data_IF_198556439218
#
_entry.id   IF_198556439218
#
_cell.length_a   1.000
_cell.length_b   1.000
_cell.length_c   1.000
_cell.angle_alpha   90.00
_cell.angle_beta   90.00
_cell.angle_gamma   90.00
#
_symmetry.space_group_name_H-M   'P 1'
#
loop_
_entity.id
_entity.type
_entity.pdbx_description
1 polymer ?
#
# COMPACT_ATOMS: atom_id res chain seq x y z
N UNK A 1 -25.84 4.64 16.61
CA UNK A 1 -26.64 4.93 14.99
C UNK A 1 -26.28 5.75 13.95
N UNK A 2 -25.39 5.36 12.86
CA UNK A 2 -24.71 6.34 11.51
C UNK A 2 -25.45 6.73 11.58
N UNK A 3 -25.36 8.39 11.39
CA UNK A 3 -26.17 9.60 10.74
C UNK A 3 -25.63 9.61 9.39
N UNK A 4 -26.95 9.97 8.54
CA UNK A 4 -26.13 10.15 6.79
C UNK A 4 -24.71 10.81 6.90
N UNK A 5 -24.79 11.56 7.05
CA UNK A 5 -23.39 12.46 7.74
C UNK A 5 -22.44 11.81 7.89
N UNK A 6 -22.22 10.79 8.72
CA UNK A 6 -21.40 9.67 9.29
C UNK A 6 -20.93 9.05 7.87
N UNK A 7 -22.03 8.77 7.45
CA UNK A 7 -22.21 7.50 6.21
C UNK A 7 -21.50 8.53 4.98
N UNK A 8 -21.64 9.44 4.68
CA UNK A 8 -21.47 10.23 3.86
C UNK A 8 -19.73 10.88 3.83
N UNK A 9 -19.20 10.88 4.95
CA UNK A 9 -17.95 11.62 4.92
C UNK A 9 -17.05 10.20 5.28
N UNK A 10 -17.28 8.99 5.74
CA UNK A 10 -16.81 7.44 5.17
C UNK A 10 -16.51 6.86 4.02
N UNK A 11 -17.68 7.00 3.22
CA UNK A 11 -17.63 7.13 1.84
C UNK A 11 -16.98 7.85 0.77
N UNK A 12 -17.05 9.25 1.24
CA UNK A 12 -16.37 10.39 0.37
C UNK A 12 -14.33 10.05 0.73
N UNK A 13 -14.26 9.51 2.25
CA UNK A 13 -12.85 9.41 2.55
C UNK A 13 -12.44 8.26 1.70
N UNK A 14 -13.11 6.92 2.43
CA UNK A 14 -12.70 5.51 1.65
C UNK A 14 -12.43 5.25 0.69
N UNK A 15 -13.24 5.96 -0.17
CA UNK A 15 -13.40 6.11 -1.95
C UNK A 15 -12.60 6.79 -2.13
N UNK A 16 -11.53 8.15 -1.58
CA UNK A 16 -11.00 8.79 -2.12
C UNK A 16 -9.37 8.11 -1.28
N UNK A 17 -9.85 7.27 -0.80
CA UNK A 17 -8.65 6.49 -0.20
C UNK A 17 -7.79 5.53 -1.19
N UNK A 18 -9.28 4.59 -1.58
CA UNK A 18 -8.73 3.61 -2.29
C UNK A 18 -8.30 3.84 -4.05
N UNK A 19 -9.35 5.47 -4.29
CA UNK A 19 -8.74 5.91 -5.57
C UNK A 19 -7.17 6.26 -5.50
N UNK A 20 -6.92 6.88 -4.23
CA UNK A 20 -5.26 7.27 -4.66
C UNK A 20 -4.30 6.28 -4.62
N UNK A 21 -4.47 5.38 -3.70
CA UNK A 21 -3.85 3.76 -3.49
C UNK A 21 -3.89 3.09 -5.30
N UNK A 22 -5.17 3.28 -5.47
CA UNK A 22 -4.76 2.72 -7.27
C UNK A 22 -4.12 3.60 -8.07
N UNK A 23 -4.22 4.24 -8.13
CA UNK A 23 -3.22 5.67 -8.63
C UNK A 23 -1.57 5.12 -8.29
N UNK A 24 -1.47 5.33 -7.65
CA UNK A 24 0.12 5.23 -7.16
C UNK A 24 0.61 3.91 -6.87
N UNK A 25 -0.33 2.47 -7.05
CA UNK A 25 -0.28 1.74 -7.30
C UNK A 25 0.54 1.05 -8.43
N UNK A 26 -0.54 1.53 -9.89
CA UNK A 26 -0.63 1.49 -11.27
C UNK A 26 0.80 2.12 -11.65
N UNK A 27 0.92 3.22 -10.87
CA UNK A 27 2.15 4.26 -11.03
C UNK A 27 3.51 3.38 -10.84
N UNK A 28 3.62 2.51 -9.45
CA UNK A 28 4.56 1.93 -9.18
C UNK A 28 5.06 0.53 -10.05
N UNK A 29 3.61 -0.24 -10.49
CA UNK A 29 4.29 -0.96 -11.51
C UNK A 29 4.52 -0.99 -12.65
N UNK A 30 4.14 0.38 -13.00
CA UNK A 30 4.40 0.82 -14.55
C UNK A 30 6.44 1.18 -15.05
N UNK A 31 6.50 1.75 -13.33
CA UNK A 31 8.15 2.03 -13.06
C UNK A 31 8.51 0.90 -12.69
N UNK A 32 8.57 -0.23 -12.00
CA UNK A 32 9.29 -1.54 -11.94
C UNK A 32 9.28 -2.08 -13.07
N UNK A 33 7.95 -2.31 -14.14
CA UNK A 33 7.95 -3.16 -15.30
C UNK A 33 9.06 -2.40 -15.79
N UNK A 34 9.22 -1.08 -16.78
CA UNK A 34 10.42 -0.38 -16.93
C UNK A 34 11.29 -0.37 -16.55
N UNK A 35 11.85 -0.69 -15.43
CA UNK A 35 13.20 -1.10 -15.14
C UNK A 35 13.72 -2.33 -14.71
N UNK A 36 12.74 -3.14 -15.00
CA UNK A 36 13.50 -4.78 -15.31
C UNK A 36 12.77 -5.45 -16.42
N UNK A 37 12.26 -4.76 -17.66
CA UNK A 37 11.84 -4.94 -19.04
C UNK A 37 12.80 -5.74 -19.64
N UNK A 38 14.20 -5.46 -19.68
CA UNK A 38 15.48 -5.79 -20.53
C UNK A 38 15.21 -7.35 -19.94
N UNK A 39 15.09 -7.30 -18.26
CA UNK A 39 16.30 -8.59 -17.86
C UNK A 39 14.97 -9.61 -17.98
N UNK A 40 13.39 -9.31 -17.90
CA UNK A 40 12.85 -10.14 -18.11
C UNK A 40 13.05 -10.82 -19.74
N UNK A 41 12.67 -9.71 -20.74
CA UNK A 41 13.22 -10.25 -22.30
C UNK A 41 14.28 -11.06 -22.49
N UNK A 42 15.84 -10.72 -21.53
CA UNK A 42 16.74 -11.85 -21.63
C UNK A 42 16.54 -12.87 -21.19
N UNK A 43 15.63 -13.12 -19.85
CA UNK A 43 15.49 -14.78 -19.43
C UNK A 43 14.64 -15.07 -19.66
N UNK A 44 13.52 -15.03 -20.99
CA UNK A 44 12.38 -15.78 -21.44
C UNK A 44 11.62 -16.10 -20.67
N UNK A 45 11.29 -15.11 -19.46
CA UNK A 45 10.35 -15.43 -18.70
C UNK A 45 8.73 -15.47 -18.85
N UNK A 46 7.87 -16.29 -18.61
CA UNK A 46 6.38 -16.75 -19.01
C UNK A 46 5.85 -14.96 -18.27
N UNK A 47 5.12 -14.75 -19.07
CA UNK A 47 4.43 -13.60 -19.05
C UNK A 47 3.64 -13.83 -17.65
N UNK A 48 2.83 -15.11 -17.65
CA UNK A 48 1.59 -15.12 -17.03
C UNK A 48 2.35 -15.68 -15.21
N UNK A 49 4.16 -15.80 -15.15
CA UNK A 49 4.35 -16.17 -13.96
C UNK A 49 5.01 -14.67 -13.71
N UNK A 50 5.33 -13.77 -14.50
CA UNK A 50 5.29 -12.37 -14.50
C UNK A 50 4.14 -11.35 -13.33
N UNK A 51 2.81 -11.51 -14.34
CA UNK A 51 1.86 -11.21 -13.94
C UNK A 51 1.15 -11.69 -12.95
N UNK A 52 1.27 -12.93 -12.06
CA UNK A 52 0.53 -13.95 -11.40
C UNK A 52 1.29 -13.98 -10.30
N UNK A 53 2.43 -14.23 -10.15
CA UNK A 53 3.18 -14.93 -9.46
C UNK A 53 3.93 -13.39 -8.95
N UNK A 54 4.76 -12.52 -9.50
CA UNK A 54 5.20 -10.92 -9.28
C UNK A 54 4.67 -10.04 -8.85
N UNK A 55 3.57 -9.41 -10.00
CA UNK A 55 3.02 -8.08 -9.24
C UNK A 55 1.19 -8.72 -8.66
N UNK A 56 1.13 -9.61 -7.98
CA UNK A 56 0.06 -9.83 -7.62
C UNK A 56 0.70 -9.80 -6.13
N UNK A 57 1.47 -10.54 -5.73
CA UNK A 57 2.30 -10.40 -4.56
C UNK A 57 3.11 -8.88 -4.23
N UNK A 58 3.42 -8.28 -5.72
CA UNK A 58 4.08 -7.07 -5.53
C UNK A 58 2.73 -5.87 -5.08
N UNK A 59 1.64 -6.63 -5.29
CA UNK A 59 0.30 -5.08 -4.78
C UNK A 59 0.31 -5.43 -3.26
N UNK A 60 0.23 -6.42 -2.72
CA UNK A 60 -0.37 -5.89 -1.03
C UNK A 60 0.92 -4.90 -0.30
N UNK A 61 2.36 -5.85 -1.03
CA UNK A 61 3.68 -5.38 -0.33
C UNK A 61 3.73 -3.63 -0.59
N UNK A 62 3.44 -3.20 -2.04
CA UNK A 62 3.73 -2.23 -2.09
C UNK A 62 2.41 -0.96 -1.27
N UNK A 63 1.05 -1.62 -1.41
CA UNK A 63 0.18 -1.09 -0.16
C UNK A 63 0.12 -0.63 0.62
N UNK A 64 0.83 -1.85 1.59
CA UNK A 64 1.75 -1.62 3.18
C UNK A 64 1.89 -0.48 3.21
N UNK A 65 3.15 -0.71 2.12
CA UNK A 65 4.75 0.54 2.30
C UNK A 65 4.19 1.61 1.99
N UNK A 66 2.78 1.95 1.30
CA UNK A 66 2.30 3.46 0.85
C UNK A 66 1.30 3.86 1.88
N UNK A 67 0.55 2.81 2.69
CA UNK A 67 -0.47 3.12 3.26
C UNK A 67 -0.37 4.23 4.22
N UNK A 68 0.48 4.29 5.27
CA UNK A 68 0.81 5.53 6.03
C UNK A 68 0.67 6.92 4.99
N UNK A 69 1.21 6.82 4.27
CA UNK A 69 1.32 8.42 3.79
C UNK A 69 -0.30 8.71 2.90
N UNK A 70 -0.57 7.82 2.04
CA UNK A 70 -1.60 7.71 1.66
C UNK A 70 -2.95 7.78 2.22
N UNK A 71 -3.09 7.27 3.48
CA UNK A 71 -3.65 7.76 4.41
C UNK A 71 -3.92 9.16 4.86
N UNK A 72 -3.16 9.54 5.15
CA UNK A 72 -2.62 10.95 5.35
C UNK A 72 -2.93 11.73 4.32
N UNK A 73 -2.63 11.60 3.26
CA UNK A 73 -2.89 12.70 1.35
C UNK A 73 -4.40 12.52 1.70
N UNK A 74 -5.42 11.50 1.75
CA UNK A 74 -7.04 11.03 1.62
C UNK A 74 -7.28 11.60 2.55
N UNK A 75 -6.41 12.18 4.02
CA UNK A 75 -7.58 12.84 4.93
C UNK A 75 -7.57 14.16 4.71
N UNK A 76 -6.50 14.78 4.37
CA UNK A 76 -5.94 16.29 4.13
C UNK A 76 -6.58 16.66 2.92
N UNK A 77 -7.03 16.02 1.53
CA UNK A 77 -7.56 16.02 0.48
C UNK A 77 -8.90 16.49 0.39
N UNK A 78 -9.56 14.98 0.91
CA UNK A 78 -10.89 14.82 0.94
C UNK A 78 -11.82 16.15 2.47
N UNK A 79 -10.60 16.53 3.08
CA UNK A 79 -11.17 17.41 3.94
C UNK A 79 -10.81 18.60 3.83
N UNK A 80 -9.83 19.23 2.89
CA UNK A 80 -9.92 20.39 1.86
C UNK A 80 -10.77 20.69 0.98
N UNK A 81 -11.66 19.27 0.27
CA UNK A 81 -12.37 19.84 -1.00
C UNK A 81 -13.91 19.57 -0.24
N UNK A 82 -14.11 19.26 0.91
CA UNK A 82 -15.11 19.61 2.05
C UNK A 82 -15.33 21.17 2.03
N UNK A 83 -14.38 21.59 2.61
CA UNK A 83 -14.18 22.91 2.78
C UNK A 83 -14.34 23.66 1.83
N UNK A 84 -13.38 23.88 0.55
CA UNK A 84 -13.76 24.44 -0.58
C UNK A 84 -15.41 23.97 -1.12
N UNK A 85 -16.00 23.26 -0.65
CA UNK A 85 -17.45 23.43 -1.49
C UNK A 85 -18.49 23.66 -0.10
N UNK A 86 -17.73 24.21 1.02
CA UNK A 86 -18.18 24.71 1.97
C UNK A 86 -19.17 24.24 2.74
N UNK A 87 -18.96 22.22 2.65
CA UNK A 87 -19.59 21.78 3.32
C UNK A 87 -19.54 21.35 4.98
N UNK A 88 -18.12 21.89 5.55
CA UNK A 88 -17.75 22.26 6.72
C UNK A 88 -18.24 23.18 7.76
N UNK A 89 -18.21 24.06 6.62
CA UNK A 89 -19.01 25.94 7.25
C UNK A 89 -20.37 25.49 7.75
N UNK A 90 -21.20 24.46 6.67
CA UNK A 90 -22.65 24.13 6.43
C UNK A 90 -22.82 23.64 7.57
N UNK A 91 -22.13 22.26 7.97
CA UNK A 91 -22.24 21.57 9.10
C UNK A 91 -21.99 22.07 10.42
N UNK A 92 -20.90 22.76 10.68
CA UNK A 92 -20.63 23.72 11.85
C UNK A 92 -21.98 24.81 11.78
N UNK A 93 -22.74 25.22 11.25
CA UNK A 93 -23.54 26.41 11.17
C UNK A 93 -24.60 25.97 11.79
N UNK A 94 -25.11 24.14 11.16
CA UNK A 94 -26.07 24.03 11.50
C UNK A 94 -26.43 23.30 13.02
N UNK A 95 -25.16 24.03 14.07
CA UNK A 95 -25.07 23.34 14.84
C UNK A 95 -24.51 22.10 15.43
N UNK A 96 -23.79 21.21 14.45
CA UNK A 96 -23.15 20.51 14.91
C UNK A 96 -22.02 20.77 15.34
N UNK A 97 -21.53 19.97 16.32
CA UNK A 97 -19.89 20.61 17.26
C UNK A 97 -19.04 19.79 16.28
N UNK A 98 -17.45 20.27 15.81
CA UNK A 98 -17.08 19.75 15.34
C UNK A 98 -16.17 18.36 16.22
N UNK A 99 -16.51 17.89 17.29
CA UNK A 99 -15.67 16.71 17.72
C UNK A 99 -17.09 15.55 17.02
N UNK A 100 -17.92 16.15 17.17
CA UNK A 100 -18.99 15.09 16.01
C UNK A 100 -18.81 14.98 14.71
N UNK A 101 -17.97 15.75 14.06
CA UNK A 101 -17.92 15.33 12.82
C UNK A 101 -16.62 14.85 12.47
N UNK A 102 -15.75 14.69 13.98
CA UNK A 102 -14.59 13.72 13.67
C UNK A 102 -15.00 12.66 13.32
N UNK A 103 -16.01 12.29 14.40
CA UNK A 103 -16.51 10.46 14.88
C UNK A 103 -16.28 10.00 13.49
N UNK A 104 -16.96 10.20 12.51
CA UNK A 104 -16.43 9.30 10.94
C UNK A 104 -15.64 9.31 10.53
N UNK A 105 -14.39 10.27 10.92
CA UNK A 105 -13.05 10.08 10.93
C UNK A 105 -12.19 8.86 11.32
N UNK A 106 -12.70 8.92 13.15
CA UNK A 106 -12.15 7.53 13.73
C UNK A 106 -12.84 6.47 13.55
N UNK A 107 -14.19 6.49 12.96
CA UNK A 107 -14.21 5.19 12.31
C UNK A 107 -13.61 4.55 10.92
N UNK A 108 -13.37 5.74 10.17
CA UNK A 108 -13.10 4.93 9.04
C UNK A 108 -11.07 4.58 9.08
N UNK A 109 -10.52 5.49 9.91
CA UNK A 109 -9.19 5.08 10.84
C UNK A 109 -9.30 3.33 11.37
N UNK A 110 -10.46 3.51 12.43
CA UNK A 110 -10.04 2.09 12.82
C UNK A 110 -10.36 0.78 11.32
N UNK A 111 -11.19 1.32 10.61
CA UNK A 111 -11.54 0.33 9.24
C UNK A 111 -9.61 0.09 8.47
N UNK A 112 -9.21 1.14 8.35
CA UNK A 112 -7.88 0.88 7.59
C UNK A 112 -6.55 0.48 8.29
N UNK A 113 -6.78 0.79 10.32
CA UNK A 113 -5.86 -0.04 10.69
C UNK A 113 -5.79 -1.23 10.97
N UNK A 114 -7.74 -1.67 11.09
CA UNK A 114 -7.86 -3.37 11.17
C UNK A 114 -7.41 -4.29 9.45
N UNK A 115 -7.61 -3.29 8.75
CA UNK A 115 -7.49 -3.72 7.43
C UNK A 115 -5.96 -3.89 7.31
N UNK A 116 -5.42 -2.68 7.50
CA UNK A 116 -3.56 -2.79 7.45
C UNK A 116 -3.12 -4.16 8.26
N UNK A 117 -3.46 -4.18 9.52
CA UNK A 117 -3.28 -5.13 10.55
C UNK A 117 -3.56 -7.10 9.77
N UNK A 118 -5.04 -6.53 9.12
CA UNK A 118 -4.66 -7.55 8.10
C UNK A 118 -4.11 -8.28 7.16
N UNK A 119 -3.71 -7.01 6.70
CA UNK A 119 -2.71 -7.45 5.39
C UNK A 119 -1.39 -7.98 6.19
N UNK A 120 -1.11 -7.49 6.56
CA UNK A 120 0.17 -7.32 7.32
C UNK A 120 0.42 -8.49 8.20
N UNK A 121 -0.25 -9.52 8.77
CA UNK A 121 -0.24 -10.75 9.43
C UNK A 121 -0.21 -11.71 8.60
N UNK A 122 -1.34 -11.79 7.93
CA UNK A 122 -1.57 -12.73 6.99
C UNK A 122 -1.27 -12.59 5.42
N UNK A 123 -1.53 -12.13 4.38
CA UNK A 123 -1.42 -11.51 3.43
C UNK A 123 0.08 -11.08 3.23
N UNK A 124 0.19 -10.10 3.66
CA UNK A 124 2.33 -9.60 3.24
C UNK A 124 2.99 -10.73 3.53
N UNK A 125 3.30 -11.61 4.16
CA UNK A 125 4.28 -12.78 4.99
C UNK A 125 3.99 -14.03 3.57
N UNK A 126 3.43 -14.42 3.52
CA UNK A 126 3.51 -15.43 2.04
C UNK A 126 3.27 -15.08 0.87
N UNK A 127 3.07 -13.68 0.02
CA UNK A 127 3.10 -12.78 -0.43
C UNK A 127 4.26 -12.70 -1.08
N UNK A 128 5.05 -11.76 0.07
CA UNK A 128 6.75 -12.13 0.22
C UNK A 128 7.86 -12.59 -0.41
N UNK A 129 7.49 -14.08 0.99
CA UNK A 129 8.25 -15.30 0.23
C UNK A 129 7.96 -16.24 -1.24
N UNK A 130 6.52 -16.00 -1.51
CA UNK A 130 6.50 -15.90 -2.97
C UNK A 130 7.41 -15.03 -4.04
N UNK A 131 7.16 -14.16 -3.83
CA UNK A 131 7.86 -12.71 -4.71
C UNK A 131 9.62 -12.92 -4.44
N UNK A 132 10.08 -13.04 -3.26
CA UNK A 132 11.64 -13.03 -2.72
C UNK A 132 11.82 -15.02 -3.71
N UNK A 133 11.30 -15.90 -3.81
CA UNK A 133 11.28 -16.58 -4.44
C UNK A 133 11.47 -16.52 -5.87
N UNK A 134 10.54 -16.08 -6.36
CA UNK A 134 10.68 -15.64 -8.10
C UNK A 134 11.87 -14.53 -8.21
N UNK A 135 12.26 -13.84 -7.46
CA UNK A 135 13.51 -12.97 -7.41
C UNK A 135 14.92 -13.74 -7.65
N UNK A 136 14.92 -14.71 -6.45
CA UNK A 136 15.98 -15.38 -6.41
C UNK A 136 16.22 -16.50 -7.29
N UNK A 137 15.05 -17.29 -7.99
CA UNK A 137 15.03 -18.28 -9.02
C UNK A 137 15.31 -17.61 -10.56
N UNK A 138 14.94 -16.04 -10.94
CA UNK A 138 14.69 -15.85 -11.79
C UNK A 138 15.70 -14.31 -12.07
N UNK A 139 15.69 -13.70 -11.16
CA UNK A 139 16.55 -12.36 -11.64
C UNK A 139 18.06 -12.49 -10.54
N UNK A 140 18.38 -13.02 -9.51
CA UNK A 140 19.46 -13.08 -8.71
C UNK A 140 20.25 -13.99 -8.65
N UNK A 141 19.88 -15.30 -9.22
CA UNK A 141 20.78 -16.21 -9.41
C UNK A 141 21.07 -17.18 -8.12
N UNK A 142 20.63 -18.03 -7.81
CA UNK A 142 20.25 -18.68 -6.58
C UNK A 142 21.89 -18.11 -5.74
N UNK A 143 21.74 -17.42 -4.85
CA UNK A 143 22.58 -17.21 -3.65
C UNK A 143 23.51 -18.61 -2.59
N UNK A 144 23.70 -19.48 -3.23
CA UNK A 144 24.37 -20.04 -2.96
C UNK A 144 25.44 -19.83 -1.63
N UNK A 145 25.09 -19.55 -0.66
CA UNK A 145 26.09 -19.85 0.39
C UNK A 145 27.22 -20.93 0.40
N UNK A 146 27.74 -21.13 -0.24
CA UNK A 146 28.80 -22.11 -0.40
C UNK A 146 30.01 -21.73 0.64
N UNK A 147 30.07 -21.00 1.46
CA UNK A 147 30.85 -20.50 2.59
C UNK A 147 29.98 -20.78 3.82
N UNK A 148 29.91 -22.09 4.17
CA UNK A 148 29.40 -21.68 5.73
C UNK A 148 31.41 -21.87 6.31
N UNK A 149 31.46 -21.22 7.34
CA UNK A 149 32.71 -21.34 7.79
C UNK A 149 33.82 -20.39 7.38
N UNK A 150 34.18 -19.31 6.72
CA UNK A 150 34.77 -18.39 5.70
C UNK A 150 35.17 -17.25 7.21
N UNK A 151 36.28 -17.84 8.15
CA UNK A 151 37.13 -17.13 8.81
C UNK A 151 37.80 -16.14 8.53
N UNK A 152 37.01 -14.80 7.54
CA UNK A 152 38.34 -13.74 6.96
C UNK A 152 39.31 -13.18 8.04
N UNK A 153 40.69 -13.63 8.55
CA UNK A 153 41.33 -12.97 9.52
C UNK A 153 41.73 -11.87 8.69
N UNK A 154 41.93 -10.35 9.45
CA UNK A 154 41.77 -8.86 8.61
C UNK A 154 43.10 -8.46 9.11
N UNK A 155 44.02 -9.25 9.43
CA UNK A 155 45.08 -8.84 9.81
C UNK A 155 46.07 -10.01 10.25
N UNK A 156 47.33 -10.47 9.92
CA UNK A 156 48.54 -11.64 10.54
C UNK A 156 48.70 -10.92 11.46
N UNK A 157 49.17 -11.66 12.48
CA UNK A 157 49.39 -12.00 13.87
C UNK A 157 51.01 -11.86 13.63
#
# INVERSE_FOLDING_TARGET
MLKTLDRYIIKKFLGTFIFSIILIISLAIVIDLSQKIDSFIEKQIPLQEIIFNYYLNFIPYYTNLFLFLFVFISVVFFTAKMADQSEIIAILGSGISFQRMMYPYFISALILALASFFLSNFVIPPANRERLDFENTYINGTYYNSDRNIHKQISPG
#
